data_IF_049629236459
#
_entry.id   IF_049629236459
#
_cell.length_a   1.000
_cell.length_b   1.000
_cell.length_c   1.000
_cell.angle_alpha   90.00
_cell.angle_beta   90.00
_cell.angle_gamma   90.00
#
_symmetry.space_group_name_H-M   'P 1'
#
loop_
_entity.id
_entity.type
_entity.pdbx_description
1 polymer ?
#
# COMPACT_ATOMS: atom_id res chain seq x y z
N UNK A 1 -1.52 -50.03 35.89
CA UNK A 1 -1.55 -48.98 35.53
C UNK A 1 -1.16 -48.20 33.70
N UNK A 2 -1.95 -48.37 33.08
CA UNK A 2 -2.02 -48.42 31.47
C UNK A 2 -0.64 -47.06 31.63
N UNK A 3 0.15 -47.86 30.36
CA UNK A 3 1.09 -46.41 30.14
C UNK A 3 0.31 -46.08 29.24
N UNK A 4 0.60 -44.36 29.48
CA UNK A 4 -0.02 -43.38 28.47
C UNK A 4 0.59 -43.56 27.10
N UNK A 5 -0.58 -44.34 25.62
CA UNK A 5 -0.12 -44.35 24.85
C UNK A 5 0.89 -43.08 23.92
N UNK A 6 1.76 -43.91 23.08
CA UNK A 6 1.95 -42.63 22.36
C UNK A 6 1.87 -41.94 21.55
N UNK A 7 0.20 -42.68 21.22
CA UNK A 7 -0.38 -41.79 20.59
C UNK A 7 -1.15 -40.33 21.44
N UNK A 8 -1.73 -40.49 22.41
CA UNK A 8 -1.78 -39.67 23.62
C UNK A 8 -0.97 -38.82 23.91
N UNK A 9 0.24 -38.82 23.45
CA UNK A 9 1.68 -37.83 23.79
C UNK A 9 1.64 -36.83 22.59
N UNK A 10 1.72 -38.05 21.72
CA UNK A 10 1.45 -37.06 20.01
C UNK A 10 0.37 -35.86 20.17
N UNK A 11 -0.72 -36.16 20.31
CA UNK A 11 -2.36 -35.43 20.29
C UNK A 11 -1.79 -34.27 21.44
N UNK A 12 -1.39 -34.22 22.97
CA UNK A 12 -0.52 -33.46 23.47
C UNK A 12 0.16 -32.63 22.86
N UNK A 13 1.09 -32.89 22.05
CA UNK A 13 2.01 -31.96 21.70
C UNK A 13 1.53 -31.47 20.39
N UNK A 14 0.08 -31.47 19.56
CA UNK A 14 -0.34 -30.97 18.54
C UNK A 14 -1.19 -29.92 19.32
N UNK A 15 -1.75 -30.03 19.98
CA UNK A 15 -2.58 -29.34 20.99
C UNK A 15 -1.37 -28.31 21.88
N UNK A 16 -0.56 -28.46 21.75
CA UNK A 16 0.47 -27.60 22.51
C UNK A 16 0.97 -26.71 20.95
N UNK A 17 1.63 -27.81 19.95
CA UNK A 17 1.80 -26.56 18.38
C UNK A 17 0.91 -25.55 18.48
N UNK A 18 -0.51 -26.16 18.64
CA UNK A 18 -1.66 -25.10 17.97
C UNK A 18 -1.99 -24.10 19.09
N UNK A 19 -1.56 -24.16 20.04
CA UNK A 19 -1.64 -23.01 21.14
C UNK A 19 -0.33 -22.15 21.22
N UNK A 20 0.63 -22.50 20.64
CA UNK A 20 2.24 -22.48 20.42
C UNK A 20 1.82 -21.23 19.02
N UNK A 21 0.93 -22.10 18.24
CA UNK A 21 0.98 -21.08 17.05
C UNK A 21 -0.30 -20.10 17.02
N UNK A 22 -1.48 -20.64 17.78
CA UNK A 22 -2.52 -19.29 17.64
C UNK A 22 -1.94 -18.13 18.35
N UNK A 23 -0.93 -18.05 19.63
CA UNK A 23 0.12 -16.93 20.15
C UNK A 23 0.90 -16.14 19.45
N UNK A 24 1.62 -17.09 18.76
CA UNK A 24 2.48 -16.36 17.72
C UNK A 24 1.96 -15.32 16.84
N UNK A 25 0.80 -15.55 16.02
CA UNK A 25 0.08 -15.04 15.34
C UNK A 25 -0.92 -14.05 16.01
N UNK A 26 -1.19 -14.13 17.11
CA UNK A 26 -1.69 -13.01 18.01
C UNK A 26 -0.68 -11.89 18.39
N UNK A 27 0.48 -12.59 18.80
CA UNK A 27 2.04 -11.72 18.60
C UNK A 27 2.23 -11.03 17.67
N UNK A 28 2.30 -11.68 16.65
CA UNK A 28 2.85 -11.14 15.22
C UNK A 28 2.06 -10.09 14.66
N UNK A 29 0.25 -10.18 14.74
CA UNK A 29 -1.04 -9.25 14.93
C UNK A 29 -0.76 -8.26 15.42
N UNK A 30 -0.25 -8.14 16.88
CA UNK A 30 -0.12 -7.15 17.55
C UNK A 30 0.77 -6.15 17.01
N UNK A 31 1.85 -6.50 17.44
CA UNK A 31 3.47 -6.06 16.59
C UNK A 31 3.22 -5.05 14.67
N UNK A 32 2.36 -5.44 14.07
CA UNK A 32 1.93 -5.06 13.19
C UNK A 32 1.20 -4.30 13.28
N UNK A 33 0.38 -4.21 14.02
CA UNK A 33 -0.67 -2.72 14.43
C UNK A 33 -0.06 -2.11 14.83
N UNK A 34 0.80 -2.47 16.03
CA UNK A 34 1.53 -1.24 16.53
C UNK A 34 2.78 -0.66 15.46
N UNK A 35 3.39 -1.36 14.52
CA UNK A 35 4.32 -1.01 13.38
C UNK A 35 3.36 0.57 12.55
N UNK A 36 1.79 -0.34 12.30
CA UNK A 36 1.18 0.54 11.79
C UNK A 36 0.51 2.22 12.41
N UNK A 37 0.25 1.55 13.62
CA UNK A 37 0.07 2.94 14.88
C UNK A 37 1.28 3.74 14.46
N UNK A 38 2.46 3.18 14.60
CA UNK A 38 3.79 4.29 15.11
C UNK A 38 3.88 5.40 13.38
N UNK A 39 3.48 4.33 11.96
CA UNK A 39 4.01 4.79 10.98
C UNK A 39 2.72 6.41 10.68
N UNK A 40 1.10 5.76 10.92
CA UNK A 40 0.28 6.69 10.79
C UNK A 40 0.93 8.26 11.62
N UNK A 41 1.04 7.44 13.08
CA UNK A 41 1.87 8.91 13.75
C UNK A 41 2.92 9.98 13.32
N UNK A 42 3.52 8.79 12.64
CA UNK A 42 4.90 9.59 11.90
C UNK A 42 4.48 10.27 10.78
N UNK A 43 3.31 10.14 10.19
CA UNK A 43 2.48 10.77 8.87
C UNK A 43 2.22 11.62 8.97
N UNK A 44 1.45 11.64 9.85
CA UNK A 44 0.66 12.81 10.61
C UNK A 44 1.26 13.96 11.25
N UNK A 45 2.27 14.06 12.01
CA UNK A 45 3.04 14.90 12.71
C UNK A 45 3.83 15.35 11.32
N UNK A 46 4.83 14.27 10.85
CA UNK A 46 5.18 15.36 9.05
C UNK A 46 4.45 16.01 8.29
N UNK A 47 3.10 15.23 8.20
CA UNK A 47 2.12 16.18 7.46
C UNK A 47 1.44 17.54 8.32
N UNK A 48 1.64 17.43 9.21
CA UNK A 48 0.78 18.88 10.40
C UNK A 48 1.61 19.54 10.25
N UNK A 49 3.43 19.59 10.55
CA UNK A 49 4.34 20.50 10.63
C UNK A 49 4.82 20.84 8.88
N UNK A 50 4.63 20.08 7.97
CA UNK A 50 4.78 20.67 6.31
C UNK A 50 3.40 21.79 6.39
N UNK A 51 2.54 21.58 5.88
CA UNK A 51 1.16 22.25 6.24
C UNK A 51 1.54 23.22 7.03
N UNK A 52 1.52 23.34 8.32
CA UNK A 52 1.79 24.70 8.51
C UNK A 52 3.15 25.27 8.46
N UNK A 53 4.03 25.08 8.28
CA UNK A 53 5.27 25.43 7.55
C UNK A 53 4.54 26.32 6.28
N UNK A 54 3.99 25.66 5.41
CA UNK A 54 3.24 26.38 3.46
C UNK A 54 2.61 27.25 4.49
N UNK A 55 1.70 27.53 5.35
CA UNK A 55 0.44 28.08 5.73
C UNK A 55 1.66 29.65 6.13
N UNK A 56 2.57 29.18 7.37
CA UNK A 56 3.46 30.01 7.52
C UNK A 56 4.32 30.86 6.49
N UNK A 57 5.06 30.19 6.46
CA UNK A 57 6.27 30.30 5.20
C UNK A 57 5.54 30.07 3.42
N UNK A 58 5.24 30.90 2.95
CA UNK A 58 4.67 30.20 1.86
C UNK A 58 5.71 30.86 0.93
N UNK A 59 6.48 31.77 0.62
CA UNK A 59 7.55 31.60 -0.39
C UNK A 59 8.70 31.12 0.02
N UNK A 60 8.92 30.28 1.14
CA UNK A 60 9.83 29.65 1.19
C UNK A 60 10.38 28.60 0.28
N UNK A 61 11.28 28.33 -0.30
CA UNK A 61 11.16 27.02 -1.10
C UNK A 61 10.94 25.73 -0.42
N UNK A 62 10.82 25.17 0.29
CA UNK A 62 10.19 24.43 0.79
C UNK A 62 8.56 24.38 0.75
N UNK A 63 7.95 25.42 0.67
CA UNK A 63 6.83 25.84 0.44
C UNK A 63 6.50 25.74 -0.71
N UNK A 64 7.48 26.17 -1.84
CA UNK A 64 6.74 26.21 -3.33
C UNK A 64 6.72 24.68 -3.68
N UNK A 65 8.16 24.20 -3.64
CA UNK A 65 8.15 22.78 -3.80
C UNK A 65 6.97 21.79 -2.94
N UNK A 66 6.42 21.92 -2.08
CA UNK A 66 5.46 21.39 -1.05
C UNK A 66 4.06 21.38 -1.83
N UNK A 67 3.61 22.64 -2.23
CA UNK A 67 2.59 23.20 -3.17
C UNK A 67 2.37 22.48 -4.70
N UNK A 68 3.85 22.64 -5.20
CA UNK A 68 3.67 21.91 -6.36
C UNK A 68 3.46 20.38 -6.33
N UNK A 69 3.73 19.75 -5.45
CA UNK A 69 3.79 18.24 -5.12
C UNK A 69 2.41 17.78 -5.07
N UNK A 70 1.94 19.03 -4.09
CA UNK A 70 0.08 18.82 -3.66
C UNK A 70 -0.74 19.09 -4.91
N UNK A 71 -0.62 20.36 -5.90
CA UNK A 71 -1.17 20.31 -6.99
C UNK A 71 -1.22 19.55 -7.92
N UNK A 72 0.40 18.51 -7.71
CA UNK A 72 0.82 17.36 -9.11
C UNK A 72 -0.12 16.18 -8.99
N UNK A 73 0.12 15.64 -7.36
CA UNK A 73 -0.35 14.56 -6.53
C UNK A 73 -1.56 14.17 -6.07
N UNK A 74 -2.38 15.21 -6.01
CA UNK A 74 -3.84 15.62 -5.22
C UNK A 74 -4.46 15.50 -6.14
N UNK A 75 -5.27 14.90 -6.94
CA UNK A 75 -5.96 14.70 -8.66
C UNK A 75 -7.19 14.39 -7.66
N UNK A 76 -7.64 13.76 -7.01
CA UNK A 76 -9.35 13.61 -6.73
C UNK A 76 -10.18 14.98 -5.87
N UNK A 77 -11.08 15.38 -6.71
CA UNK A 77 -11.33 16.50 -6.16
C UNK A 77 -12.08 16.51 -4.40
N UNK A 78 -12.50 15.98 -4.41
CA UNK A 78 -12.87 15.48 -2.69
C UNK A 78 -11.46 15.60 -1.97
N UNK A 79 -10.58 15.02 -2.33
CA UNK A 79 -8.54 15.36 -1.78
C UNK A 79 -8.26 16.83 -1.61
N UNK A 80 -8.90 16.85 -3.26
CA UNK A 80 -8.33 18.65 -3.23
C UNK A 80 -9.15 20.15 -2.41
N UNK A 81 -10.20 19.32 -2.47
CA UNK A 81 -11.33 20.44 -1.25
C UNK A 81 -11.00 20.41 0.04
N UNK A 82 -9.81 19.41 0.33
CA UNK A 82 -9.61 19.95 1.65
C UNK A 82 -7.95 20.55 2.30
N UNK A 83 -7.71 21.09 0.66
CA UNK A 83 -6.52 22.47 0.49
C UNK A 83 -7.20 23.57 0.04
N UNK A 84 -7.85 24.52 0.90
CA UNK A 84 -8.52 25.61 0.11
C UNK A 84 -7.69 26.63 -0.43
N UNK A 85 -6.28 26.08 -0.94
CA UNK A 85 -5.09 26.57 -1.62
C UNK A 85 -4.63 26.07 -2.98
N UNK A 86 -5.32 24.53 -2.93
CA UNK A 86 -5.29 24.02 -4.33
C UNK A 86 -7.21 24.20 -5.37
N UNK A 87 -6.62 25.11 -5.94
CA UNK A 87 -7.75 25.85 -6.98
C UNK A 87 -8.47 24.15 -7.10
N UNK A 88 -9.86 24.06 -6.96
CA UNK A 88 -10.74 23.17 -7.38
C UNK A 88 -10.60 23.49 -8.68
N UNK A 89 -10.14 22.47 -9.72
CA UNK A 89 -10.16 22.68 -11.42
C UNK A 89 -11.93 22.48 -11.51
N UNK A 90 -12.36 23.75 -12.05
CA UNK A 90 -13.75 23.88 -12.08
C UNK A 90 -13.64 22.48 -13.13
N UNK A 91 -14.73 21.59 -13.01
CA UNK A 91 -14.83 20.64 -13.85
C UNK A 91 -15.01 21.14 -15.37
N UNK A 92 -13.63 20.23 -15.87
CA UNK A 92 -12.92 20.41 -17.06
C UNK A 92 -13.95 19.22 -17.63
N UNK A 93 -14.86 19.19 -18.04
CA UNK A 93 -15.92 18.25 -18.92
C UNK A 93 -14.91 17.56 -19.86
N UNK A 94 -14.69 16.27 -20.24
CA UNK A 94 -13.84 15.67 -21.02
C UNK A 94 -14.65 16.15 -22.08
N UNK A 95 -14.25 17.44 -22.84
CA UNK A 95 -14.55 17.34 -24.49
C UNK A 95 -13.70 16.21 -25.20
N UNK A 96 -14.02 15.30 -25.79
CA UNK A 96 -13.66 13.99 -26.53
C UNK A 96 -12.87 14.66 -27.63
N UNK A 97 -12.14 13.84 -27.96
CA UNK A 97 -10.57 14.03 -29.35
C UNK A 97 -10.08 15.15 -29.81
N UNK A 98 -8.93 15.16 -29.80
CA UNK A 98 -8.16 13.62 -31.10
C UNK A 98 -6.68 14.23 -30.95
N UNK A 99 -5.98 13.74 -31.58
CA UNK A 99 -4.45 13.72 -31.37
C UNK A 99 -3.24 13.33 -30.62
N UNK A 100 -2.93 11.87 -30.50
CA UNK A 100 -1.88 11.68 -30.74
C UNK A 100 -0.79 12.04 -30.14
N UNK A 101 -0.33 11.02 -28.75
CA UNK A 101 1.50 10.99 -28.06
C UNK A 101 1.27 9.70 -28.50
N UNK A 102 2.67 9.19 -29.53
CA UNK A 102 3.10 7.75 -29.51
C UNK A 102 4.36 8.20 -28.40
N UNK A 103 4.48 6.69 -27.71
CA UNK A 103 5.62 6.14 -26.84
C UNK A 103 6.03 6.73 -25.72
N UNK A 104 5.61 6.08 -24.42
CA UNK A 104 6.58 5.00 -23.54
C UNK A 104 6.71 3.73 -23.37
N UNK A 105 7.30 2.81 -23.38
CA UNK A 105 7.01 1.54 -23.35
C UNK A 105 7.68 1.40 -21.75
N UNK A 106 6.90 0.16 -21.03
CA UNK A 106 7.62 -0.55 -19.99
C UNK A 106 7.39 -1.99 -20.17
N UNK A 107 8.00 -2.29 -20.32
CA UNK A 107 8.40 -4.07 -20.02
C UNK A 107 8.18 -4.18 -18.64
N UNK A 108 7.57 -5.66 -18.69
CA UNK A 108 7.81 -6.88 -17.71
C UNK A 108 7.80 -8.39 -18.22
N UNK A 109 8.90 -9.00 -18.52
CA UNK A 109 9.09 -10.44 -18.55
C UNK A 109 7.92 -11.12 -17.98
N UNK A 110 7.74 -12.54 -18.46
CA UNK A 110 7.80 -13.86 -17.81
C UNK A 110 6.68 -14.27 -17.10
N UNK A 111 5.91 -15.33 -17.75
CA UNK A 111 5.37 -16.24 -17.21
C UNK A 111 5.46 -17.46 -17.99
N UNK A 112 6.10 -18.07 -18.17
CA UNK A 112 6.26 -19.80 -18.68
C UNK A 112 5.27 -20.21 -17.97
N UNK A 113 4.44 -21.33 -18.36
CA UNK A 113 3.90 -22.14 -18.34
C UNK A 113 3.14 -23.45 -19.51
N UNK A 114 3.84 -24.35 -19.97
CA UNK A 114 3.41 -25.71 -20.26
C UNK A 114 2.71 -25.55 -21.53
N UNK A 115 3.12 -26.34 -22.59
CA UNK A 115 2.43 -27.15 -23.39
C UNK A 115 3.45 -28.23 -24.34
N UNK A 116 3.91 -29.10 -23.88
CA UNK A 116 4.59 -30.09 -24.93
C UNK A 116 3.56 -31.10 -25.38
N UNK A 117 4.14 -31.47 -26.36
CA UNK A 117 3.51 -32.66 -27.50
C UNK A 117 2.05 -32.77 -28.40
N UNK A 118 2.56 -32.57 -29.68
CA UNK A 118 2.43 -34.08 -30.12
C UNK A 118 1.91 -33.64 -31.39
N UNK A 119 2.62 -33.67 -32.74
CA UNK A 119 2.03 -33.50 -34.09
C UNK A 119 2.65 -34.50 -34.85
N UNK A 120 2.17 -35.82 -35.14
CA UNK A 120 2.87 -36.57 -35.95
C UNK A 120 1.89 -36.91 -36.90
N UNK A 121 1.86 -36.81 -38.33
CA UNK A 121 2.03 -38.17 -39.18
C UNK A 121 2.81 -37.23 -40.68
N UNK A 122 2.49 -38.17 -42.10
CA UNK A 122 2.63 -40.13 -42.43
C UNK A 122 3.99 -39.99 -42.21
#
# INVERSE_FOLDING_TARGET
>A
MPRRSNADRLDLLRRKRDQLDAQLRALEARKKHAERKADTRRKVIAGALALEHLTANRDSEFGRILFRLLDEYVVRPHDRALFDFLASPELVEPEQADAAHPGAQFTRAGREAGSTASSHPP
#
